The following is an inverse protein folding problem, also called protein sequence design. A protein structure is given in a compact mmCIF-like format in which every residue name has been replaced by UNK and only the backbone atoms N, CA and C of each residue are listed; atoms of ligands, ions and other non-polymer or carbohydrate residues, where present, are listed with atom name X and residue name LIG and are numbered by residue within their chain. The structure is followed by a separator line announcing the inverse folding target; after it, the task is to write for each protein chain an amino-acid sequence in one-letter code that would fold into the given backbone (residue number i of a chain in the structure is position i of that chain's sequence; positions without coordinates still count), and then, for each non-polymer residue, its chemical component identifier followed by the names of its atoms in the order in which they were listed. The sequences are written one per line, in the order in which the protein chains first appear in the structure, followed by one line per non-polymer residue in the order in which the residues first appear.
data_IF_208451932209
#
_entry.id   IF_208451932209
#
_cell.length_a   1.000
_cell.length_b   1.000
_cell.length_c   1.000
_cell.angle_alpha   90.00
_cell.angle_beta   90.00
_cell.angle_gamma   90.00
#
_symmetry.space_group_name_H-M   'P 1'
#
loop_
_entity.id
_entity.type
_entity.pdbx_description
1 polymer ?
#
# COMPACT_ATOMS: atom_id res chain seq x y z
N UNK A 1 3.26 -21.01 22.96
CA UNK A 1 2.66 -19.70 22.49
C UNK A 1 3.19 -19.12 21.19
N UNK A 2 2.60 -18.87 20.11
CA UNK A 2 2.63 -18.71 18.92
C UNK A 2 3.01 -17.16 19.09
N UNK A 3 4.32 -16.51 18.51
CA UNK A 3 4.11 -15.12 18.96
C UNK A 3 3.38 -14.45 18.07
N UNK A 4 2.87 -13.58 18.48
CA UNK A 4 1.92 -12.48 17.40
C UNK A 4 3.11 -12.08 16.06
N UNK A 5 3.15 -13.03 15.12
CA UNK A 5 3.19 -12.51 13.65
C UNK A 5 3.27 -11.25 13.29
N UNK A 6 3.33 -10.17 12.61
CA UNK A 6 3.03 -9.29 11.99
C UNK A 6 2.50 -9.91 10.45
N UNK A 7 0.96 -10.31 10.46
CA UNK A 7 0.97 -10.89 9.56
C UNK A 7 1.21 -9.76 8.02
N UNK A 8 1.80 -10.18 6.72
CA UNK A 8 1.55 -9.04 5.73
C UNK A 8 0.76 -9.96 5.26
N UNK A 9 0.05 -9.39 5.00
CA UNK A 9 -1.43 -9.49 3.81
C UNK A 9 -1.44 -8.79 2.55
N UNK A 10 -1.83 -9.07 1.69
CA UNK A 10 -2.37 -8.32 0.45
C UNK A 10 -3.67 -8.94 -0.36
N UNK A 11 -4.48 -7.67 -1.09
CA UNK A 11 -5.65 -8.26 -1.86
C UNK A 11 -5.42 -9.05 -3.18
N UNK A 12 -5.92 -9.83 -3.84
CA UNK A 12 -6.24 -9.89 -5.06
C UNK A 12 -6.62 -9.14 -5.97
N UNK A 13 -6.92 -8.02 -5.80
CA UNK A 13 -6.69 -6.72 -6.79
C UNK A 13 -5.53 -5.70 -6.62
N UNK A 14 -4.87 -6.34 -5.56
CA UNK A 14 -3.35 -5.41 -5.89
C UNK A 14 -1.86 -6.90 -6.97
N UNK A 15 -2.39 -8.18 -6.45
CA UNK A 15 -1.96 -9.20 -7.28
C UNK A 15 -1.97 -8.98 -8.51
N UNK A 16 -3.50 -8.96 -8.73
CA UNK A 16 -3.82 -8.54 -10.29
C UNK A 16 -3.23 -7.75 -11.15
N UNK A 17 -3.09 -6.38 -10.48
CA UNK A 17 -2.62 -5.30 -10.61
C UNK A 17 -1.14 -5.29 -10.97
N UNK A 18 -0.20 -6.24 -9.89
CA UNK A 18 0.99 -6.53 -10.34
C UNK A 18 1.38 -7.08 -11.44
N UNK A 19 1.18 -8.46 -11.65
CA UNK A 19 0.82 -9.44 -12.84
C UNK A 19 0.60 -8.54 -13.96
N UNK A 20 -0.65 -7.46 -14.08
CA UNK A 20 -0.39 -6.84 -15.57
C UNK A 20 0.53 -5.74 -15.48
N UNK A 21 0.81 -5.33 -14.66
CA UNK A 21 1.80 -3.70 -14.85
C UNK A 21 3.42 -4.50 -15.19
N UNK A 22 3.56 -5.64 -14.70
CA UNK A 22 5.12 -6.04 -14.80
C UNK A 22 5.69 -5.84 -16.24
N UNK A 23 4.59 -6.58 -17.24
CA UNK A 23 4.86 -6.33 -18.84
C UNK A 23 5.56 -4.72 -18.83
N UNK A 24 4.63 -4.02 -18.40
CA UNK A 24 4.74 -2.13 -19.06
C UNK A 24 5.75 -1.76 -17.88
N UNK A 25 6.39 -1.76 -17.02
CA UNK A 25 7.11 -1.71 -16.01
C UNK A 25 8.59 -2.20 -16.56
N UNK A 26 8.60 -3.43 -17.55
CA UNK A 26 10.09 -3.79 -17.10
C UNK A 26 10.39 -3.52 -19.01
N UNK A 27 9.06 -2.99 -20.05
CA UNK A 27 9.20 -2.63 -21.49
C UNK A 27 9.54 -0.66 -20.89
N UNK A 28 8.64 0.24 -20.40
CA UNK A 28 9.53 1.52 -19.66
C UNK A 28 10.86 1.38 -19.50
N UNK A 29 10.86 0.28 -18.39
CA UNK A 29 13.32 0.73 -17.76
C UNK A 29 13.91 0.29 -18.95
N UNK A 30 13.10 -0.92 -20.14
CA UNK A 30 14.06 -1.06 -21.02
C UNK A 30 14.37 -0.29 -22.01
N UNK A 31 13.19 0.34 -22.92
CA UNK A 31 13.13 1.58 -23.32
C UNK A 31 13.98 2.62 -22.73
N UNK A 32 13.82 3.62 -21.46
CA UNK A 32 14.57 4.42 -20.87
C UNK A 32 16.34 3.67 -20.90
N UNK A 33 16.80 3.07 -20.79
CA UNK A 33 17.70 2.45 -21.07
C UNK A 33 18.77 2.16 -22.45
N UNK A 34 18.05 1.50 -23.58
CA UNK A 34 18.27 1.26 -24.60
C UNK A 34 17.02 1.13 -25.40
N UNK A 35 16.71 2.58 -26.86
CA UNK A 35 15.83 2.77 -27.40
C UNK A 35 15.37 1.44 -29.05
N UNK A 36 16.78 0.66 -28.85
CA UNK A 36 16.76 -0.12 -30.36
C UNK A 36 16.81 -1.91 -29.15
N UNK A 37 16.30 -2.46 -29.81
CA UNK A 37 15.86 -4.04 -30.69
C UNK A 37 16.69 -5.10 -29.05
N UNK A 38 16.20 -4.80 -28.03
CA UNK A 38 17.07 -5.69 -26.62
C UNK A 38 15.80 -6.68 -26.79
N UNK A 39 15.56 -7.20 -27.58
CA UNK A 39 13.51 -8.39 -27.53
C UNK A 39 14.37 -9.02 -26.45
N UNK A 40 15.59 -9.77 -26.50
CA UNK A 40 16.17 -11.00 -25.50
C UNK A 40 16.29 -10.64 -23.85
N UNK A 41 16.63 -9.53 -24.17
CA UNK A 41 17.02 -8.69 -22.55
C UNK A 41 15.43 -8.65 -21.86
N UNK A 42 14.21 -8.15 -22.42
CA UNK A 42 13.29 -7.66 -22.09
C UNK A 42 12.79 -9.26 -22.24
N UNK A 43 12.67 -10.00 -22.56
CA UNK A 43 12.06 -11.39 -22.42
C UNK A 43 13.09 -12.00 -20.91
N UNK A 44 14.43 -11.67 -20.95
CA UNK A 44 15.16 -12.52 -19.86
C UNK A 44 14.37 -11.48 -18.59
N UNK A 45 14.46 -10.61 -18.44
CA UNK A 45 14.00 -9.47 -17.67
C UNK A 45 12.80 -9.78 -17.07
N UNK A 46 11.43 -10.07 -17.78
CA UNK A 46 10.08 -10.09 -17.71
C UNK A 46 9.91 -11.65 -16.90
N UNK A 47 11.09 -12.91 -17.79
CA UNK A 47 11.10 -14.10 -16.87
C UNK A 47 11.51 -13.90 -15.13
N UNK A 48 12.47 -13.31 -14.89
CA UNK A 48 13.29 -12.89 -13.49
C UNK A 48 11.99 -12.19 -12.74
N UNK A 49 11.76 -11.11 -13.37
CA UNK A 49 10.59 -10.57 -12.54
C UNK A 49 9.76 -11.08 -12.57
N UNK A 50 8.52 -12.04 -13.34
CA UNK A 50 7.51 -12.61 -12.99
C UNK A 50 7.77 -13.85 -11.94
N UNK A 51 8.97 -14.15 -11.61
CA UNK A 51 9.60 -15.44 -10.75
C UNK A 51 9.59 -14.82 -9.65
N UNK A 52 10.27 -13.45 -9.58
CA UNK A 52 10.32 -12.93 -8.05
C UNK A 52 8.96 -12.49 -8.12
N UNK A 53 8.16 -11.89 -8.93
CA UNK A 53 6.79 -11.79 -8.01
C UNK A 53 6.03 -12.86 -7.25
N UNK A 54 6.14 -14.10 -8.25
CA UNK A 54 5.36 -15.42 -7.59
C UNK A 54 6.21 -15.93 -6.13
N UNK A 55 7.60 -15.48 -5.94
CA UNK A 55 8.06 -15.44 -4.87
C UNK A 55 7.79 -14.73 -3.71
N UNK A 56 7.28 -13.48 -4.39
CA UNK A 56 6.81 -12.55 -3.33
C UNK A 56 5.15 -12.99 -2.79
N UNK A 57 4.65 -13.78 -3.74
CA UNK A 57 3.34 -14.25 -3.43
C UNK A 57 3.27 -15.40 -2.48
N UNK A 58 4.50 -16.09 -2.01
CA UNK A 58 4.51 -17.10 -1.81
C UNK A 58 4.39 -16.77 -0.31
N UNK A 59 4.95 -15.44 -0.01
CA UNK A 59 5.09 -14.78 1.59
C UNK A 59 3.99 -14.30 2.00
N UNK A 60 3.08 -13.74 1.20
CA UNK A 60 2.04 -12.85 1.70
C UNK A 60 0.30 -13.93 1.59
N UNK A 61 -0.19 -13.37 2.36
CA UNK A 61 -1.54 -14.26 2.73
C UNK A 61 -2.32 -13.05 1.73
N UNK A 62 -2.60 -13.79 0.65
CA UNK A 62 -3.58 -13.33 -0.25
C UNK A 62 -5.39 -13.28 -0.06
N UNK A 63 -5.65 -12.11 0.35
CA UNK A 63 -7.32 -12.36 0.53
C UNK A 63 -8.13 -11.45 -0.66
N UNK A 64 -9.48 -12.18 -0.61
CA UNK A 64 -10.32 -11.49 -1.78
C UNK A 64 -11.30 -10.65 -0.81
N UNK A 65 -11.35 -9.32 -1.04
CA UNK A 65 -12.07 -8.19 -0.38
C UNK A 65 -12.72 -7.43 -1.15
N UNK A 66 -13.82 -7.26 -0.79
CA UNK A 66 -14.97 -6.26 -1.45
C UNK A 66 -14.72 -4.76 -0.49
N UNK A 67 -14.39 -4.00 -1.24
CA UNK A 67 -14.07 -2.28 -0.57
C UNK A 67 -15.65 -1.49 -1.28
N UNK A 68 -15.81 -0.72 -0.60
CA UNK A 68 -16.71 0.67 -1.02
C UNK A 68 -16.17 1.54 -1.83
N UNK A 69 -15.62 1.53 -2.85
CA UNK A 69 -14.96 2.03 -4.15
C UNK A 69 -15.75 3.75 -3.67
N UNK A 70 -17.31 3.84 -3.90
CA UNK A 70 -18.41 5.25 -4.15
C UNK A 70 -17.75 5.74 -2.35
N UNK A 71 -17.38 5.41 -1.40
CA UNK A 71 -17.38 6.22 -0.32
C UNK A 71 -15.88 6.78 -0.83
N UNK A 72 -14.66 5.97 -1.09
CA UNK A 72 -13.79 6.93 -1.57
C UNK A 72 -13.73 7.95 -2.12
N UNK A 73 -14.47 7.51 -3.50
CA UNK A 73 -14.38 8.57 -4.64
C UNK A 73 -15.19 9.53 -3.88
N UNK A 74 -16.46 9.83 -3.25
CA UNK A 74 -16.71 10.31 -1.96
C UNK A 74 -16.06 11.64 -1.61
N UNK A 75 -15.05 10.91 -1.11
CA UNK A 75 -13.60 11.33 0.01
C UNK A 75 -12.91 12.39 -1.03
N UNK A 76 -12.31 11.75 -1.87
CA UNK A 76 -11.60 12.51 -2.77
C UNK A 76 -12.03 13.74 -3.73
N UNK A 77 -13.59 13.51 -4.07
CA UNK A 77 -14.39 14.67 -4.62
C UNK A 77 -14.37 15.55 -3.41
N UNK A 78 -14.53 15.47 -2.16
CA UNK A 78 -14.71 16.92 -0.86
C UNK A 78 -13.02 17.41 -1.52
N UNK A 79 -12.39 16.50 -1.33
CA UNK A 79 -11.14 17.18 -1.16
C UNK A 79 -10.57 18.09 -2.58
N UNK A 80 -11.56 17.78 -3.56
CA UNK A 80 -11.01 18.20 -4.86
C UNK A 80 -11.55 19.91 -4.79
N UNK A 81 -12.98 19.97 -3.51
CA UNK A 81 -13.72 20.75 -3.58
C UNK A 81 -13.34 22.21 -3.00
N UNK A 82 -12.53 21.78 -1.77
CA UNK A 82 -11.78 22.27 -1.17
C UNK A 82 -10.30 22.92 -1.86
N UNK A 83 -10.51 24.34 -1.58
CA UNK A 83 -9.22 25.06 -2.21
C UNK A 83 -7.85 24.53 -1.84
N UNK A 84 -7.76 24.22 -0.54
CA UNK A 84 -6.07 23.95 0.24
C UNK A 84 -5.77 22.39 -0.38
N UNK A 85 -6.47 21.72 -0.70
CA UNK A 85 -6.59 20.24 -0.73
C UNK A 85 -5.91 20.16 -2.27
N UNK A 86 -7.45 20.38 -2.71
CA UNK A 86 -7.22 20.76 -4.37
C UNK A 86 -5.84 21.11 -5.35
N UNK A 87 -5.15 22.55 -4.10
CA UNK A 87 -3.33 22.82 -4.63
C UNK A 87 -3.15 21.44 -4.74
N UNK A 88 -3.07 20.68 -3.59
CA UNK A 88 -2.31 19.43 -3.52
C UNK A 88 -2.35 18.31 -4.38
N UNK A 89 -3.92 18.16 -4.72
CA UNK A 89 -4.41 17.36 -6.18
C UNK A 89 -3.56 17.76 -7.19
N UNK A 90 -3.54 19.26 -7.69
CA UNK A 90 -3.44 19.41 -8.43
C UNK A 90 -1.61 19.26 -8.45
N UNK A 91 -0.74 19.62 -7.68
CA UNK A 91 0.58 19.20 -7.70
C UNK A 91 1.21 17.59 -8.16
N UNK A 92 0.12 16.54 -7.64
CA UNK A 92 0.65 15.62 -7.40
C UNK A 92 0.07 15.02 -8.97
N UNK A 93 -1.12 15.65 -9.86
CA UNK A 93 -1.13 15.71 -10.93
C UNK A 93 -0.02 15.64 -12.04
N UNK A 94 0.42 17.00 -11.56
CA UNK A 94 1.46 17.41 -12.57
C UNK A 94 2.82 16.46 -12.40
N UNK A 95 2.95 15.88 -11.13
CA UNK A 95 4.01 15.33 -10.84
C UNK A 95 3.95 13.94 -11.46
N UNK A 96 2.59 13.25 -11.73
CA UNK A 96 2.58 11.87 -11.89
C UNK A 96 2.26 12.32 -14.10
N UNK A 97 2.00 13.70 -14.20
CA UNK A 97 1.60 13.57 -15.73
C UNK A 97 0.23 12.87 -16.14
N UNK A 98 -0.44 12.93 -14.92
CA UNK A 98 -2.01 12.65 -14.86
C UNK A 98 -2.81 13.52 -15.47
N UNK A 99 -4.05 13.26 -16.34
CA UNK A 99 -4.77 13.69 -16.90
C UNK A 99 -6.36 14.53 -15.70
N UNK A 100 -6.10 13.70 -14.41
CA UNK A 100 -6.93 13.56 -13.53
C UNK A 100 -6.58 14.01 -12.40
N UNK A 101 -7.45 14.76 -11.39
CA UNK A 101 -7.30 14.87 -10.32
C UNK A 101 -7.63 13.97 -9.73
N UNK A 102 -8.43 13.00 -9.43
CA UNK A 102 -8.94 12.07 -8.99
C UNK A 102 -7.77 10.83 -9.19
N UNK A 103 -7.79 9.76 -8.07
CA UNK A 103 -7.07 8.34 -8.55
C UNK A 103 -7.63 7.31 -9.73
N UNK A 104 -6.41 6.66 -10.21
CA UNK A 104 -7.24 5.64 -11.04
C UNK A 104 -8.10 4.73 -10.29
N UNK A 105 -9.27 4.00 -10.95
CA UNK A 105 -10.83 3.18 -10.18
C UNK A 105 -9.80 1.76 -9.57
N UNK A 106 -8.15 1.75 -10.27
CA UNK A 106 -7.29 -0.19 -9.44
C UNK A 106 -6.88 0.98 -8.15
N UNK A 107 -6.29 1.88 -8.07
CA UNK A 107 -5.64 2.96 -6.88
C UNK A 107 -6.95 2.92 -5.47
N UNK A 108 -8.09 3.28 -6.46
CA UNK A 108 -9.66 3.47 -5.65
C UNK A 108 -10.53 1.99 -4.79
N UNK A 109 -9.87 1.33 -6.11
CA UNK A 109 -10.25 -0.33 -5.13
C UNK A 109 -9.50 -0.78 -4.09
N UNK A 110 -7.82 -0.51 -4.82
CA UNK A 110 -7.39 -0.66 -3.07
C UNK A 110 -6.88 -0.24 -1.91
N UNK A 111 -7.73 0.66 -1.61
CA UNK A 111 -7.87 1.70 -0.54
C UNK A 111 -9.23 1.06 0.26
N UNK A 112 -9.63 0.94 -0.50
CA UNK A 112 -11.50 0.66 -0.42
C UNK A 112 -11.35 -0.54 0.33
N UNK A 113 -10.48 -1.95 -0.52
CA UNK A 113 -10.36 -2.49 0.02
C UNK A 113 -9.28 -2.61 1.71
N UNK A 114 -8.46 -2.06 1.41
CA UNK A 114 -7.63 -1.89 3.09
C UNK A 114 -8.72 -1.36 4.16
N UNK A 115 -9.57 -0.06 3.82
CA UNK A 115 -10.47 0.02 4.81
C UNK A 115 -11.59 -0.91 5.02
N UNK A 116 -11.78 -1.84 4.15
CA UNK A 116 -12.36 -3.07 4.71
C UNK A 116 -11.91 -3.86 5.77
N UNK A 117 -10.98 -4.05 5.42
CA UNK A 117 -9.99 -5.11 6.18
C UNK A 117 -9.68 -4.42 7.92
N UNK A 118 -9.80 -3.29 7.70
CA UNK A 118 -9.89 -2.29 9.25
C UNK A 118 -10.95 -2.82 9.98
N UNK A 119 -12.24 -2.74 9.38
CA UNK A 119 -13.65 -3.11 10.01
C UNK A 119 -13.56 -4.08 10.91
N UNK A 120 -12.40 -5.24 10.74
CA UNK A 120 -12.46 -6.42 11.73
C UNK A 120 -11.67 -5.71 13.01
N UNK A 121 -11.39 -4.97 13.93
CA UNK A 121 -11.01 -4.52 14.66
C UNK A 121 -9.15 -4.68 14.66
N UNK A 122 -9.05 -5.04 13.79
CA UNK A 122 -6.98 -5.45 13.53
C UNK A 122 -6.65 -3.91 13.43
N UNK A 123 -5.55 -3.60 13.97
CA UNK A 123 -4.91 -2.62 13.27
C UNK A 123 -4.24 -2.47 12.30
N UNK A 124 -4.90 -2.26 10.97
CA UNK A 124 -4.02 -1.92 9.82
C UNK A 124 -3.21 -1.00 9.26
N UNK A 125 -2.03 -1.51 9.01
CA UNK A 125 -1.64 -0.11 8.40
C UNK A 125 -1.15 -0.29 6.90
N UNK A 126 -1.96 0.43 5.93
CA UNK A 126 -1.58 0.71 4.34
C UNK A 126 -0.51 1.57 4.30
N UNK A 127 0.71 0.57 3.45
CA UNK A 127 2.06 0.33 3.21
C UNK A 127 2.00 0.82 1.60
N UNK A 128 2.10 2.03 1.16
CA UNK A 128 1.98 2.40 -0.14
C UNK A 128 3.52 3.43 -0.42
N UNK A 129 3.94 3.52 -1.55
CA UNK A 129 4.54 5.16 -2.47
C UNK A 129 3.71 5.63 -3.08
N UNK A 130 2.30 5.33 -3.01
CA UNK A 130 1.57 6.23 -4.35
C UNK A 130 1.20 7.52 -3.64
N UNK A 131 1.14 9.05 -4.10
CA UNK A 131 1.07 9.93 -3.71
C UNK A 131 -0.25 10.52 -3.30
N UNK A 132 -1.04 9.77 -3.81
CA UNK A 132 -2.43 10.37 -3.32
C UNK A 132 -2.49 10.01 -2.35
N UNK A 133 -2.23 8.53 -1.67
CA UNK A 133 -2.19 8.12 -0.28
C UNK A 133 -1.65 8.72 0.78
N UNK A 134 -0.06 8.72 0.62
CA UNK A 134 1.31 9.38 0.81
C UNK A 134 0.93 10.88 1.31
N UNK A 135 0.35 11.71 0.24
CA UNK A 135 -0.09 13.20 0.97
C UNK A 135 -0.95 13.73 1.64
N UNK A 136 -2.56 12.52 1.59
CA UNK A 136 -3.42 12.84 2.11
C UNK A 136 -3.59 11.75 2.88
N UNK A 137 -2.44 11.89 3.87
CA UNK A 137 -2.29 10.09 4.66
C UNK A 137 -3.32 10.74 6.27
N UNK A 138 -3.25 12.14 6.71
CA UNK A 138 -4.15 12.64 7.65
C UNK A 138 -5.54 12.71 7.28
N UNK A 139 -5.82 13.03 6.07
CA UNK A 139 -7.79 13.23 5.82
C UNK A 139 -7.43 11.46 5.76
N UNK A 140 -6.95 10.71 4.83
CA UNK A 140 -7.30 9.45 5.08
C UNK A 140 -7.75 8.69 6.24
N UNK A 141 -6.93 9.16 7.32
CA UNK A 141 -6.92 8.09 8.93
C UNK A 141 -7.73 8.92 9.43
N UNK A 142 -8.23 10.74 9.24
CA UNK A 142 -9.64 11.15 9.66
C UNK A 142 -10.66 10.37 9.66
N UNK A 143 -10.86 10.52 8.31
CA UNK A 143 -12.12 9.87 7.45
C UNK A 143 -12.46 8.36 7.61
N UNK A 144 -11.04 7.50 7.70
CA UNK A 144 -11.49 5.92 7.74
C UNK A 144 -10.66 5.27 8.76
N UNK A 145 -10.29 5.64 9.63
CA UNK A 145 -9.06 5.53 10.62
C UNK A 145 -8.21 4.17 9.80
N UNK A 146 -7.78 4.69 8.38
CA UNK A 146 -6.87 3.94 8.13
C UNK A 146 -5.27 4.41 8.02
N UNK A 147 -4.33 3.83 8.43
CA UNK A 147 -2.98 4.09 8.86
C UNK A 147 -2.21 4.11 7.76
N UNK A 148 -1.96 5.43 7.25
CA UNK A 148 -0.99 5.07 5.78
C UNK A 148 0.61 5.20 6.22
N UNK A 149 1.35 4.39 5.66
CA UNK A 149 2.96 4.29 5.45
C UNK A 149 3.39 4.52 3.93
N UNK A 150 4.81 5.53 4.39
CA UNK A 150 5.20 5.17 2.80
C UNK A 150 6.27 4.55 2.86
N UNK A 151 6.55 3.44 1.74
CA UNK A 151 7.28 2.49 1.52
C UNK A 151 8.57 2.74 1.97
N UNK A 152 9.29 4.24 2.31
CA UNK A 152 11.06 4.28 2.54
C UNK A 152 10.62 3.99 4.39
N UNK A 153 9.40 4.49 4.84
CA UNK A 153 9.31 4.10 6.60
C UNK A 153 9.62 3.21 6.92
N UNK A 154 9.48 1.72 5.95
CA UNK A 154 9.07 0.12 6.22
C UNK A 154 10.09 -0.20 7.52
N UNK A 155 11.26 -0.04 7.05
CA UNK A 155 12.58 -0.65 7.95
C UNK A 155 12.47 0.22 9.13
N UNK A 156 12.22 1.38 9.52
CA UNK A 156 12.14 1.87 10.51
C UNK A 156 10.88 1.24 11.42
N UNK A 157 10.31 1.68 10.51
CA UNK A 157 8.46 1.14 11.36
C UNK A 157 8.17 -0.53 11.53
N UNK A 158 9.00 -1.31 10.95
CA UNK A 158 9.04 -2.21 11.33
C UNK A 158 9.69 -2.25 12.71
N UNK A 159 11.04 -1.96 12.84
CA UNK A 159 11.86 -1.65 14.44
C UNK A 159 10.66 -1.48 15.44
N UNK A 160 10.15 -0.21 15.02
CA UNK A 160 9.14 0.96 16.34
C UNK A 160 8.22 -0.60 16.51
N UNK A 161 7.46 -1.24 15.80
CA UNK A 161 6.74 -2.29 15.81
C UNK A 161 6.78 -3.58 16.82
N UNK A 162 8.46 -3.92 16.51
CA UNK A 162 8.96 -4.76 17.46
C UNK A 162 9.34 -4.64 18.62
N UNK A 163 10.07 -3.23 19.09
CA UNK A 163 10.27 -2.34 20.46
C UNK A 163 8.45 -2.42 21.26
N UNK A 164 7.85 -1.82 20.41
CA UNK A 164 6.13 -1.56 21.14
C UNK A 164 5.56 -3.14 21.55
N UNK A 165 6.19 -4.26 20.62
CA UNK A 165 5.86 -5.50 21.43
C UNK A 165 6.61 -5.99 22.24
N UNK A 166 8.05 -5.59 22.40
CA UNK A 166 9.01 -6.09 23.94
C UNK A 166 8.52 -5.53 25.26
N UNK A 167 7.84 -3.89 24.63
CA UNK A 167 7.10 -2.84 25.92
C UNK A 167 6.00 -3.56 26.48
N UNK A 168 5.22 -4.62 25.81
CA UNK A 168 3.91 -4.99 26.09
C UNK A 168 3.79 -6.11 26.39
N UNK A 169 4.88 -6.55 26.17
CA UNK A 169 5.17 -8.22 26.80
C UNK A 169 5.51 -8.19 28.21
N UNK A 170 6.74 -6.66 28.60
CA UNK A 170 7.57 -6.48 29.82
C UNK A 170 6.06 -5.93 30.88
N UNK A 171 5.25 -5.24 30.30
CA UNK A 171 4.13 -4.79 31.15
C UNK A 171 3.12 -5.69 31.84
N UNK A 172 2.85 -6.40 30.84
CA UNK A 172 2.14 -7.76 31.33
C UNK A 172 2.76 -8.63 32.11
N UNK A 173 3.86 -8.96 31.90
CA UNK A 173 4.90 -9.95 32.97
C UNK A 173 4.82 -9.28 34.03
N UNK A 174 4.98 -7.70 34.00
CA UNK A 174 5.20 -7.10 35.86
C UNK A 174 3.80 -7.03 36.30
N UNK A 175 2.55 -7.09 35.30
CA UNK A 175 1.28 -7.16 36.43
C UNK A 175 1.35 -8.71 37.16
N UNK A 176 1.54 -9.41 36.25
CA UNK A 176 1.63 -11.45 37.23
C UNK A 176 2.56 -11.54 37.91
N UNK A 177 3.42 -10.70 37.97
CA UNK A 177 4.54 -11.03 39.30
C UNK A 177 4.21 -9.78 40.66
N UNK A 178 2.94 -8.76 40.29
CA UNK A 178 2.39 -8.18 41.49
C UNK A 178 1.35 -8.55 42.50
N UNK A 179 1.01 -9.81 41.71
CA UNK A 179 -0.17 -10.36 42.54
C UNK A 179 0.18 -11.75 43.18
N UNK A 180 1.04 -12.30 43.65
CA UNK A 180 1.78 -13.54 44.18
C UNK A 180 2.80 -13.25 45.44
#
# INVERSE_FOLDING_TARGET
MRANRIKVVTSTAVKNEAEKQITSAVNRLVDSAHPRRLRQVRALALAKCATRLRELWSHVDILTLHGNITHVKGFYQKLSENPHTRTRLEKIRNFKGSRSLMPEDSDLKIISEAISLKAGDNEVYFVTKDEHFCEFSREIYEEFKLRVRPVQSLIQFKRQLEELKERKSNRNGRLLLSEC
#
